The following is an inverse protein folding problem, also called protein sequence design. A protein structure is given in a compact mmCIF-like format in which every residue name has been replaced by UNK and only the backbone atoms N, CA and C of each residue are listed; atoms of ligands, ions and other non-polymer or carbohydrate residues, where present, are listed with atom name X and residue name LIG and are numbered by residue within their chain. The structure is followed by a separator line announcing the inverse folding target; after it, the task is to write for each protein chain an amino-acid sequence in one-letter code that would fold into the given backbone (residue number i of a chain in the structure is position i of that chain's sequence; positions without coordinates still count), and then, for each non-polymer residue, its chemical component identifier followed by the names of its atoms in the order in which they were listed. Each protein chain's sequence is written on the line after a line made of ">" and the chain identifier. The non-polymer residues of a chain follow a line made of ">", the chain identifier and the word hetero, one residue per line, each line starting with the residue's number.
data_IF_829351158745
#
_entry.id   IF_829351158745
#
_cell.length_a   1.000
_cell.length_b   1.000
_cell.length_c   1.000
_cell.angle_alpha   90.00
_cell.angle_beta   90.00
_cell.angle_gamma   90.00
#
_symmetry.space_group_name_H-M   'P 1'
#
loop_
_entity.id
_entity.type
_entity.pdbx_description
1 polymer ?
#
# COMPACT_ATOMS: atom_id res chain seq x y z
N UNK A 1 -23.08 -26.47 -26.58
CA UNK A 1 -23.12 -25.47 -25.90
C UNK A 1 -23.34 -25.70 -24.19
N UNK A 2 -21.77 -25.56 -23.76
CA UNK A 2 -21.82 -25.57 -22.18
C UNK A 2 -22.49 -24.74 -21.55
N UNK A 3 -23.52 -25.05 -20.96
CA UNK A 3 -23.58 -24.67 -19.81
C UNK A 3 -23.06 -24.14 -18.74
N UNK A 4 -22.40 -22.81 -18.31
CA UNK A 4 -21.25 -22.04 -17.70
C UNK A 4 -22.46 -22.01 -16.66
N UNK A 5 -22.15 -22.83 -15.47
CA UNK A 5 -22.72 -22.79 -14.01
C UNK A 5 -22.33 -21.02 -13.18
N UNK A 6 -23.06 -20.20 -13.34
CA UNK A 6 -22.94 -19.71 -12.92
C UNK A 6 -22.44 -19.76 -11.34
N UNK A 7 -21.03 -19.69 -10.87
CA UNK A 7 -21.06 -19.39 -9.52
C UNK A 7 -21.60 -19.15 -8.28
N UNK A 8 -22.42 -19.83 -7.15
CA UNK A 8 -23.25 -19.16 -6.54
C UNK A 8 -22.67 -18.14 -5.89
N UNK A 9 -23.06 -16.85 -4.90
CA UNK A 9 -22.17 -15.59 -4.53
C UNK A 9 -21.55 -16.50 -3.25
N UNK A 10 -21.80 -17.07 -2.64
CA UNK A 10 -21.15 -17.76 -1.79
C UNK A 10 -19.87 -18.30 -2.18
N UNK A 11 -19.67 -19.14 -3.21
CA UNK A 11 -18.95 -20.10 -3.43
C UNK A 11 -17.64 -19.13 -4.05
N UNK A 12 -17.86 -17.63 -4.92
CA UNK A 12 -17.32 -16.73 -4.96
C UNK A 12 -16.61 -15.87 -4.05
N UNK A 13 -17.71 -15.79 -2.80
CA UNK A 13 -17.31 -15.01 -1.92
C UNK A 13 -15.94 -15.39 -0.69
N UNK A 14 -16.38 -16.98 -0.61
CA UNK A 14 -15.18 -17.97 -0.56
C UNK A 14 -14.00 -18.37 -0.84
N UNK A 15 -14.18 -18.05 -2.21
CA UNK A 15 -12.59 -18.33 -3.32
C UNK A 15 -12.26 -17.03 -3.18
N UNK A 16 -12.47 -15.70 -3.12
CA UNK A 16 -11.96 -14.33 -3.21
C UNK A 16 -11.44 -14.07 -1.42
N UNK A 17 -12.27 -14.94 -0.82
CA UNK A 17 -11.59 -14.51 1.08
C UNK A 17 -10.54 -16.02 1.04
N UNK A 18 -10.25 -16.62 0.05
CA UNK A 18 -9.41 -18.08 0.47
C UNK A 18 -8.17 -17.34 -0.53
N UNK A 19 -8.28 -16.24 -1.50
CA UNK A 19 -7.06 -15.52 -2.16
C UNK A 19 -6.40 -14.48 -1.15
N UNK A 20 -7.74 -14.02 -0.54
CA UNK A 20 -7.21 -12.33 -0.11
C UNK A 20 -6.32 -12.92 1.64
N UNK A 21 -6.77 -13.84 2.22
CA UNK A 21 -6.26 -14.73 3.38
C UNK A 21 -4.84 -15.19 3.01
N UNK A 22 -4.48 -15.82 2.02
CA UNK A 22 -3.04 -16.08 1.32
C UNK A 22 -2.17 -14.98 1.02
N UNK A 23 -2.62 -14.07 -0.14
CA UNK A 23 -2.10 -12.73 -0.15
C UNK A 23 -1.96 -11.89 1.01
N UNK A 24 -2.54 -11.67 2.02
CA UNK A 24 -2.79 -11.15 3.46
C UNK A 24 -1.33 -11.47 4.25
N UNK A 25 -1.18 -13.15 4.18
CA UNK A 25 -0.31 -13.93 4.95
C UNK A 25 1.01 -13.58 4.29
N UNK A 26 0.97 -13.68 3.16
CA UNK A 26 2.17 -13.64 2.23
C UNK A 26 2.76 -11.71 2.07
N UNK A 27 1.79 -10.58 2.02
CA UNK A 27 2.46 -9.30 2.52
C UNK A 27 3.16 -9.12 4.02
N UNK A 28 2.28 -9.20 5.19
CA UNK A 28 2.71 -9.35 6.02
C UNK A 28 3.96 -10.22 6.51
N UNK A 29 4.12 -11.49 5.75
CA UNK A 29 5.48 -12.31 5.72
C UNK A 29 6.81 -11.87 5.62
N UNK A 30 6.45 -11.45 4.32
CA UNK A 30 7.47 -9.82 3.31
C UNK A 30 7.86 -8.87 4.22
N UNK A 31 6.73 -8.40 4.87
CA UNK A 31 6.88 -6.68 5.16
C UNK A 31 8.02 -7.31 6.85
N UNK A 32 7.30 -8.29 7.10
CA UNK A 32 8.41 -8.74 8.86
C UNK A 32 9.86 -9.18 8.34
N UNK A 33 9.94 -9.90 7.16
CA UNK A 33 11.25 -9.97 6.34
C UNK A 33 12.17 -9.14 5.94
N UNK A 34 11.57 -8.61 5.57
CA UNK A 34 12.67 -6.81 5.26
C UNK A 34 12.51 -5.98 6.19
N UNK A 35 11.68 -5.89 6.78
CA UNK A 35 11.54 -4.78 8.78
C UNK A 35 13.28 -5.51 9.17
N UNK A 36 12.68 -7.17 9.11
CA UNK A 36 14.08 -7.36 9.65
C UNK A 36 15.38 -7.47 9.43
N UNK A 37 15.56 -7.61 7.95
CA UNK A 37 16.89 -7.25 7.08
C UNK A 37 17.58 -5.99 7.46
N UNK A 38 16.42 -4.48 7.34
CA UNK A 38 16.46 -3.39 7.70
C UNK A 38 17.64 -3.30 8.79
N UNK A 39 16.74 -4.02 9.72
CA UNK A 39 17.11 -3.67 11.57
C UNK A 39 18.23 -4.14 11.63
N UNK A 40 18.75 -5.41 11.27
CA UNK A 40 19.83 -6.55 11.38
C UNK A 40 20.86 -5.48 10.76
N UNK A 41 20.54 -4.65 9.79
CA UNK A 41 21.74 -3.89 9.21
C UNK A 41 22.35 -2.63 9.72
N UNK A 42 21.32 -1.86 9.88
CA UNK A 42 21.46 -0.75 11.39
C UNK A 42 22.34 -1.16 12.19
N UNK A 43 21.70 -1.96 12.53
CA UNK A 43 22.75 -2.49 13.90
C UNK A 43 24.00 -2.97 13.96
N UNK A 44 24.42 -3.77 13.04
CA UNK A 44 25.75 -3.52 12.38
C UNK A 44 26.06 -2.71 12.25
N UNK A 45 26.00 -1.79 11.86
CA UNK A 45 26.96 -0.17 11.44
C UNK A 45 26.69 0.55 13.21
N UNK A 46 25.98 0.45 14.32
CA UNK A 46 26.29 0.60 15.38
C UNK A 46 24.76 1.94 15.51
N UNK A 47 24.42 1.47 14.75
CA UNK A 47 23.38 2.83 14.73
C UNK A 47 22.03 3.02 15.54
N UNK A 48 21.42 3.68 16.37
CA UNK A 48 20.19 3.09 17.27
C UNK A 48 18.97 3.40 15.54
N UNK A 49 18.47 2.09 16.00
CA UNK A 49 17.51 1.86 15.05
C UNK A 49 16.02 2.58 14.68
N UNK A 50 16.27 4.02 14.65
CA UNK A 50 15.30 4.97 14.42
C UNK A 50 15.18 4.77 12.78
N UNK A 51 13.82 4.11 12.21
CA UNK A 51 12.89 4.28 12.82
C UNK A 51 12.73 2.59 13.34
N UNK A 52 11.68 2.40 14.20
CA UNK A 52 11.50 1.18 14.73
C UNK A 52 11.28 -0.26 13.72
N UNK A 53 11.54 -1.18 13.99
CA UNK A 53 11.14 -2.09 13.15
C UNK A 53 9.52 -2.47 12.59
N UNK A 54 9.10 -1.86 13.53
CA UNK A 54 7.33 -1.81 13.42
C UNK A 54 6.91 -0.42 12.31
N UNK A 55 7.53 0.16 12.10
CA UNK A 55 7.56 1.09 11.12
C UNK A 55 7.69 0.63 9.82
N UNK A 56 8.94 -0.22 9.61
CA UNK A 56 9.20 -0.56 8.66
C UNK A 56 8.14 -1.86 7.91
N UNK A 57 7.82 -2.84 8.42
CA UNK A 57 6.71 -3.33 8.85
C UNK A 57 5.18 -2.73 8.12
N UNK A 58 5.06 -1.69 8.89
CA UNK A 58 4.14 -0.67 8.15
C UNK A 58 4.20 -0.13 6.96
N UNK A 59 5.17 0.09 6.40
CA UNK A 59 5.69 0.87 4.94
C UNK A 59 5.64 -0.69 3.97
N UNK A 60 6.30 -1.31 4.26
CA UNK A 60 6.19 -2.76 3.68
C UNK A 60 5.19 -3.37 3.18
N UNK A 61 4.30 -3.24 4.42
CA UNK A 61 2.74 -3.83 3.87
C UNK A 61 1.89 -3.06 3.07
N UNK A 62 2.21 -1.71 3.42
CA UNK A 62 1.49 -0.83 2.65
C UNK A 62 1.96 -0.58 1.20
N UNK A 63 3.15 -0.65 0.58
CA UNK A 63 3.70 -0.91 -0.28
C UNK A 63 3.10 -2.06 -1.16
N UNK A 64 3.22 -3.51 -0.74
CA UNK A 64 2.48 -3.97 -1.32
C UNK A 64 0.87 -4.55 -1.52
N UNK A 65 0.43 -3.99 -0.36
CA UNK A 65 -0.97 -3.31 -0.49
C UNK A 65 -1.58 -2.84 -1.78
N UNK A 66 -0.95 -1.65 -2.14
CA UNK A 66 -1.20 -0.78 -2.91
C UNK A 66 -0.65 -1.32 -4.79
N UNK A 67 0.18 -2.12 -4.57
CA UNK A 67 0.68 -3.24 -5.53
C UNK A 67 -0.27 -4.00 -5.85
N UNK A 68 -0.82 -4.50 -4.56
CA UNK A 68 -2.26 -5.64 -5.04
C UNK A 68 -3.13 -5.11 -5.61
N UNK A 69 -3.52 -4.29 -5.31
CA UNK A 69 -4.85 -3.14 -5.62
C UNK A 69 -4.69 -2.85 -7.19
N UNK A 70 -3.46 -2.18 -7.56
CA UNK A 70 -3.27 -2.16 -8.97
C UNK A 70 -3.26 -3.63 -9.49
N UNK A 71 -2.62 -4.95 -9.32
CA UNK A 71 -2.60 -5.96 -10.04
C UNK A 71 -3.75 -6.35 -10.10
N UNK A 72 -4.73 -6.27 -9.53
CA UNK A 72 -5.82 -6.70 -9.65
C UNK A 72 -7.29 -5.63 -9.90
N UNK A 73 -6.49 -4.70 -10.25
CA UNK A 73 -7.06 -3.55 -11.37
C UNK A 73 -7.08 -3.98 -13.20
N UNK A 74 -7.63 -3.89 -13.67
CA UNK A 74 -8.19 -4.01 -14.84
C UNK A 74 -7.25 -3.48 -15.67
N UNK A 75 -6.88 -2.64 -15.58
CA UNK A 75 -5.21 -2.06 -16.39
C UNK A 75 -4.58 -2.77 -16.79
N UNK A 76 -4.52 -3.60 -15.75
CA UNK A 76 -3.18 -4.59 -15.73
C UNK A 76 -3.33 -5.49 -16.88
N UNK A 77 -4.39 -5.97 -17.03
CA UNK A 77 -4.58 -7.21 -18.05
C UNK A 77 -4.64 -6.38 -19.62
N UNK A 78 -4.84 -5.68 -19.50
CA UNK A 78 -5.04 -4.54 -21.14
C UNK A 78 -3.52 -4.51 -21.49
N UNK A 79 -2.49 -3.84 -20.87
CA UNK A 79 -1.05 -3.51 -20.81
C UNK A 79 0.29 -4.31 -21.26
N UNK A 80 -0.36 -5.88 -20.94
CA UNK A 80 0.45 -6.91 -21.24
C UNK A 80 0.75 -7.72 -22.44
N UNK A 81 -0.30 -7.55 -23.45
CA UNK A 81 -0.38 -7.90 -24.31
C UNK A 81 0.12 -6.70 -25.79
N UNK A 82 0.71 -5.81 -25.11
CA UNK A 82 1.24 -4.99 -25.88
C UNK A 82 2.87 -5.49 -26.48
N UNK A 83 3.61 -4.87 -27.62
CA UNK A 83 5.15 -4.92 -27.56
C UNK A 83 6.55 -4.52 -26.29
N UNK A 84 7.07 -5.42 -26.80
CA UNK A 84 8.01 -4.87 -25.07
C UNK A 84 8.65 -3.86 -24.53
N UNK A 85 8.25 -2.40 -25.63
CA UNK A 85 8.28 -1.13 -24.79
C UNK A 85 7.47 -0.52 -24.12
N UNK A 86 6.39 -1.19 -24.42
CA UNK A 86 5.15 -0.65 -24.04
C UNK A 86 4.81 -1.64 -22.81
N UNK A 87 5.59 -2.88 -23.17
CA UNK A 87 5.27 -3.69 -21.30
C UNK A 87 5.83 -3.33 -20.30
N UNK A 88 7.44 -3.03 -20.92
CA UNK A 88 8.48 -1.25 -19.98
C UNK A 88 8.13 -0.81 -19.51
N UNK A 89 7.35 0.27 -19.76
CA UNK A 89 6.82 1.83 -19.91
C UNK A 89 5.58 1.07 -19.17
N UNK A 90 4.40 0.24 -18.76
CA UNK A 90 4.07 -0.29 -18.09
C UNK A 90 4.40 -0.54 -16.62
N UNK A 91 5.13 -1.61 -16.80
CA UNK A 91 6.18 -1.55 -15.11
C UNK A 91 6.52 -0.36 -14.50
N UNK A 92 7.10 0.24 -15.41
CA UNK A 92 7.90 1.83 -14.70
C UNK A 92 6.74 2.52 -14.45
N UNK A 93 5.20 2.71 -14.98
CA UNK A 93 4.20 3.68 -14.77
C UNK A 93 3.53 2.93 -13.64
N UNK A 94 3.81 1.36 -12.82
CA UNK A 94 3.13 0.70 -11.82
C UNK A 94 4.31 1.20 -11.15
N UNK A 95 5.45 0.98 -11.06
CA UNK A 95 5.94 1.24 -10.18
C UNK A 95 5.78 2.73 -9.47
N UNK A 96 6.00 3.67 -10.17
CA UNK A 96 5.74 5.39 -10.33
C UNK A 96 4.65 5.45 -9.57
N UNK A 97 3.17 5.04 -10.03
CA UNK A 97 1.89 5.03 -9.14
C UNK A 97 2.41 4.44 -7.64
N UNK A 98 2.54 3.40 -7.78
CA UNK A 98 2.73 2.43 -6.35
C UNK A 98 3.47 3.79 -5.18
N UNK A 99 4.71 4.08 -5.64
CA UNK A 99 5.65 4.69 -5.11
C UNK A 99 4.40 6.23 -4.96
N UNK A 100 4.08 6.71 -5.44
CA UNK A 100 3.62 8.35 -5.79
C UNK A 100 2.13 7.89 -4.14
N UNK A 101 1.53 6.82 -4.51
CA UNK A 101 0.35 6.64 -3.60
C UNK A 101 1.00 6.50 -2.48
N UNK A 102 2.14 5.57 -2.07
CA UNK A 102 2.51 5.49 -1.01
C UNK A 102 2.80 6.56 -0.28
N UNK A 103 3.64 7.81 -0.71
CA UNK A 103 4.19 8.78 -0.76
C UNK A 103 3.04 9.92 0.18
N UNK A 104 1.67 9.50 -0.73
CA UNK A 104 1.01 10.75 -0.14
C UNK A 104 -0.02 10.00 1.04
N UNK A 105 -0.08 9.13 1.00
CA UNK A 105 -0.24 7.96 2.64
C UNK A 105 0.47 8.57 2.97
N UNK A 106 1.58 8.58 3.15
CA UNK A 106 2.90 9.32 3.82
C UNK A 106 2.27 10.93 4.46
N UNK A 107 2.66 11.33 3.25
CA UNK A 107 2.30 12.95 3.38
C UNK A 107 0.97 13.28 4.38
N UNK A 108 -0.16 12.55 3.74
CA UNK A 108 -1.66 12.62 4.51
C UNK A 108 -1.46 12.71 6.29
N UNK A 109 -0.95 11.57 6.35
CA UNK A 109 -0.58 11.23 7.49
C UNK A 109 -0.10 12.30 8.58
N UNK A 110 1.05 12.71 7.85
CA UNK A 110 1.86 14.04 8.02
C UNK A 110 1.08 15.03 8.72
N UNK A 111 -0.13 15.45 7.39
CA UNK A 111 -0.56 16.23 7.76
C UNK A 111 -1.30 16.51 8.57
N UNK A 112 -2.28 15.20 8.83
CA UNK A 112 -3.09 14.69 9.96
C UNK A 112 -2.44 14.83 11.39
N UNK A 113 -1.19 14.77 11.88
CA UNK A 113 -0.28 14.40 13.09
C UNK A 113 0.20 16.02 13.20
N UNK A 114 0.15 16.82 11.56
CA UNK A 114 0.39 18.26 11.93
C UNK A 114 -0.28 19.17 12.35
N UNK A 115 -1.88 18.98 12.17
CA UNK A 115 -2.81 19.75 12.06
C UNK A 115 -3.70 19.42 13.87
N UNK A 116 -3.29 18.07 14.16
CA UNK A 116 -3.74 17.36 15.20
C UNK A 116 -2.68 18.44 16.45
N UNK A 117 -1.29 18.52 16.40
CA UNK A 117 -0.72 18.57 17.51
C UNK A 117 -0.38 20.16 17.09
N UNK A 118 -0.65 20.73 16.67
CA UNK A 118 -0.88 22.43 16.28
C UNK A 118 -2.14 22.85 15.49
N UNK A 119 -3.15 23.02 16.41
CA UNK A 119 -4.43 23.61 15.69
C UNK A 119 -4.48 25.32 14.95
N UNK A 120 -3.36 26.17 15.83
CA UNK A 120 -3.51 27.82 15.46
C UNK A 120 -2.14 27.90 14.63
N UNK A 121 -1.59 27.39 13.77
CA UNK A 121 -0.50 27.34 13.11
C UNK A 121 -0.66 28.96 12.56
N UNK A 122 -0.25 29.42 12.16
CA UNK A 122 -0.22 30.68 11.34
C UNK A 122 0.06 30.25 9.82
N UNK A 123 0.84 29.32 9.49
CA UNK A 123 1.32 28.89 8.10
C UNK A 123 0.62 28.35 7.59
N UNK A 124 -0.86 27.99 7.14
CA UNK A 124 -1.34 27.17 6.37
C UNK A 124 -0.78 26.13 5.30
N UNK A 125 0.20 26.98 4.51
CA UNK A 125 0.93 26.26 3.27
C UNK A 125 2.03 25.69 3.87
N UNK A 126 2.95 25.54 4.76
CA UNK A 126 3.12 24.27 5.28
C UNK A 126 2.46 22.98 5.73
N UNK A 127 1.49 23.29 5.81
CA UNK A 127 0.01 22.21 6.24
C UNK A 127 -0.35 21.77 5.08
N UNK A 128 0.12 22.44 3.93
CA UNK A 128 -0.45 22.10 2.71
C UNK A 128 0.08 20.19 2.24
N UNK A 129 -0.63 19.11 1.93
CA UNK A 129 -0.22 18.13 1.44
C UNK A 129 0.78 18.43 0.38
N UNK A 130 0.63 18.77 -0.65
CA UNK A 130 1.28 19.05 -1.86
C UNK A 130 2.75 19.52 -0.86
N UNK A 131 3.24 20.20 -0.44
CA UNK A 131 4.16 21.23 0.58
C UNK A 131 4.77 19.42 1.23
N UNK A 132 3.82 18.89 1.88
CA UNK A 132 4.38 18.04 2.81
C UNK A 132 5.23 17.18 1.82
N UNK A 133 4.92 16.83 0.71
CA UNK A 133 5.25 15.79 -0.44
C UNK A 133 5.98 16.13 -1.31
N UNK A 134 6.21 17.35 -1.52
CA UNK A 134 7.77 17.77 -1.54
C UNK A 134 8.76 18.10 -0.82
N UNK A 135 8.69 18.26 0.68
CA UNK A 135 9.65 18.29 1.54
C UNK A 135 9.21 17.19 2.87
N UNK A 136 9.02 16.14 1.65
CA UNK A 136 9.33 14.63 3.15
C UNK A 136 10.48 14.05 3.81
N UNK A 137 11.65 14.30 3.61
CA UNK A 137 12.55 14.34 4.63
C UNK A 137 12.68 15.27 5.63
N UNK A 138 12.11 16.62 5.46
CA UNK A 138 12.34 17.62 6.27
C UNK A 138 10.94 17.15 7.40
N UNK A 139 10.09 16.18 7.28
CA UNK A 139 8.99 15.73 8.13
C UNK A 139 9.52 14.33 8.41
N UNK A 140 11.06 14.27 8.93
CA UNK A 140 11.17 12.67 9.03
C UNK A 140 10.61 12.23 11.04
N UNK A 141 10.51 13.45 11.83
CA UNK A 141 10.34 13.33 12.98
C UNK A 141 8.78 13.03 12.70
N UNK A 142 8.08 13.50 12.25
CA UNK A 142 6.68 13.40 12.35
C UNK A 142 6.57 11.92 11.65
N UNK A 143 6.85 11.24 10.57
CA UNK A 143 7.12 9.98 9.99
C UNK A 143 7.61 8.81 11.51
N UNK A 144 8.40 9.11 12.27
CA UNK A 144 8.75 8.34 13.30
C UNK A 144 8.37 8.21 14.64
N UNK A 145 7.57 9.47 14.76
CA UNK A 145 6.32 9.95 15.43
C UNK A 145 5.66 8.77 16.35
N UNK A 146 5.78 8.11 17.87
CA UNK A 146 4.57 7.35 18.11
C UNK A 146 3.38 7.26 17.66
N UNK A 147 2.82 8.66 17.39
CA UNK A 147 1.27 9.00 16.78
C UNK A 147 0.97 8.32 15.23
N UNK A 148 2.22 8.18 14.71
CA UNK A 148 2.15 7.87 13.38
C UNK A 148 1.87 6.41 13.07
N UNK A 149 2.60 5.43 13.57
CA UNK A 149 2.16 3.99 13.48
C UNK A 149 0.37 3.70 13.48
N UNK A 150 -0.41 4.04 14.50
CA UNK A 150 -1.99 3.35 14.75
C UNK A 150 -2.47 4.40 13.37
N UNK A 151 -2.25 5.38 12.58
CA UNK A 151 -3.09 5.99 11.67
C UNK A 151 -2.16 5.33 10.16
N UNK A 152 -1.05 5.24 10.23
CA UNK A 152 -0.61 4.15 9.25
C UNK A 152 -1.56 2.67 9.41
N UNK A 153 -1.60 1.58 10.34
CA UNK A 153 -2.22 0.94 10.52
C UNK A 153 -3.96 1.14 9.87
N UNK A 154 -4.63 2.37 10.59
CA UNK A 154 -5.89 2.10 9.72
C UNK A 154 -5.75 2.32 8.13
N UNK A 155 -4.87 3.53 7.54
CA UNK A 155 -4.90 3.51 6.13
C UNK A 155 -4.35 2.18 5.47
N UNK A 156 -3.75 1.44 5.88
CA UNK A 156 -3.11 -0.21 5.96
C UNK A 156 -4.76 -1.10 5.55
N UNK A 157 -5.48 -0.81 6.67
CA UNK A 157 -6.52 -1.69 6.57
C UNK A 157 -7.64 -1.20 5.31
N UNK A 158 -7.83 0.10 5.26
CA UNK A 158 -8.35 0.65 4.18
C UNK A 158 -7.75 0.05 2.90
N UNK A 159 -6.87 0.17 2.77
CA UNK A 159 -6.35 -0.36 1.68
C UNK A 159 -6.02 -1.77 1.05
N UNK A 160 -5.96 -2.10 2.17
CA UNK A 160 -6.04 -3.95 2.30
C UNK A 160 -7.66 -4.68 2.30
N UNK A 161 -8.90 -3.74 2.90
CA UNK A 161 -10.12 -3.87 2.51
C UNK A 161 -10.62 -3.37 0.47
N UNK A 162 -9.76 -2.50 0.64
CA UNK A 162 -9.89 -2.21 -1.07
C UNK A 162 -9.84 -3.37 -1.96
N UNK A 163 -8.21 -4.14 -1.63
CA UNK A 163 -7.85 -5.20 -2.24
C UNK A 163 -8.90 -5.72 -2.28
N UNK A 164 -9.32 -6.40 -1.33
CA UNK A 164 -10.01 -7.51 -1.43
C UNK A 164 -11.59 -7.28 -2.06
N UNK A 165 -11.87 -6.09 -1.85
CA UNK A 165 -13.32 -5.98 -3.13
C UNK A 165 -13.18 -5.52 -4.33
N UNK A 166 -11.96 -4.95 -4.83
CA UNK A 166 -11.45 -5.35 -6.30
C UNK A 166 -10.97 -6.81 -6.87
N UNK A 167 -10.22 -7.87 -5.49
CA UNK A 167 -10.44 -9.28 -6.17
C UNK A 167 -12.11 -10.03 -5.99
N UNK A 168 -12.80 -9.11 -5.06
CA UNK A 168 -14.20 -10.22 -4.95
C UNK A 168 -15.01 -9.80 -6.26
N UNK A 169 -14.80 -8.44 -7.15
CA UNK A 169 -15.15 -8.07 -7.94
C UNK A 169 -14.84 -8.83 -9.11
N UNK A 170 -13.25 -9.03 -9.22
CA UNK A 170 -12.52 -9.87 -10.33
C UNK A 170 -13.17 -10.67 -10.31
N UNK A 171 -12.82 -11.85 -9.38
CA UNK A 171 -13.18 -12.98 -9.48
C UNK A 171 -14.73 -13.10 -9.97
N UNK A 172 -16.07 -12.45 -9.33
CA UNK A 172 -16.84 -11.90 -10.28
C UNK A 172 -17.11 -12.45 -11.20
N UNK A 173 -16.60 -10.74 -12.03
CA UNK A 173 -16.13 -11.04 -13.37
C UNK A 173 -15.86 -12.26 -14.13
N UNK A 174 -14.77 -12.62 -13.95
CA UNK A 174 -13.93 -13.74 -14.57
C UNK A 174 -15.03 -15.22 -14.77
N UNK A 175 -15.96 -15.59 -13.21
CA UNK A 175 -16.78 -16.52 -13.49
C UNK A 175 -18.17 -16.28 -14.07
N UNK A 176 -18.45 -14.74 -14.22
CA UNK A 176 -20.19 -14.40 -14.81
C UNK A 176 -20.05 -14.13 -16.52
N UNK A 177 -18.35 -14.13 -16.88
CA UNK A 177 -18.73 -13.73 -18.44
C UNK A 177 -18.54 -14.95 -19.43
#
# INVERSE_FOLDING_TARGET
>A
MLSMAKGEPLQLLALALGIYLLLEASFHGMAWLLARIIDRAARRQGQITEPSPAHWRAIFYRLFAVLAVLMLSHWFSLGVHGPDWQQWLLGAAIIATVLSVVMLCDASIIQKLKKDSHPHFSNMQEMGLLYILRHLPSHRQWYFSAAYLPLARRLNWGISLLAFLLLYLDVRFYQGG
#
